data_IF_247584402480
#
_entry.id   IF_247584402480
#
_cell.length_a   1.000
_cell.length_b   1.000
_cell.length_c   1.000
_cell.angle_alpha   90.00
_cell.angle_beta   90.00
_cell.angle_gamma   90.00
#
_symmetry.space_group_name_H-M   'P 1'
#
loop_
_entity.id
_entity.type
_entity.pdbx_description
1 polymer ?
#
# COMPACT_ATOMS: atom_id res chain seq x y z
N UNK A 1 -17.95 -29.99 23.72
CA UNK A 1 -18.28 -28.76 23.55
C UNK A 1 -16.90 -27.74 23.05
N UNK A 2 -15.78 -28.29 23.65
CA UNK A 2 -14.51 -27.68 23.39
C UNK A 2 -13.89 -27.76 22.02
N UNK A 3 -14.53 -29.00 21.59
CA UNK A 3 -13.36 -29.13 20.63
C UNK A 3 -13.88 -28.62 19.24
N UNK A 4 -15.23 -28.60 19.26
CA UNK A 4 -15.77 -27.74 17.87
C UNK A 4 -15.52 -26.10 18.12
N UNK A 5 -15.48 -25.65 18.86
CA UNK A 5 -14.56 -23.73 19.07
C UNK A 5 -13.32 -23.86 18.17
N UNK A 6 -12.46 -25.14 18.58
CA UNK A 6 -11.19 -25.41 17.82
C UNK A 6 -11.15 -25.18 16.29
N UNK A 7 -11.94 -26.15 15.94
CA UNK A 7 -12.07 -25.78 14.26
C UNK A 7 -13.02 -25.13 13.67
N UNK A 8 -13.57 -24.18 14.18
CA UNK A 8 -14.02 -22.98 13.78
C UNK A 8 -13.35 -22.05 13.31
N UNK A 9 -12.10 -21.81 14.67
CA UNK A 9 -11.29 -21.43 14.70
C UNK A 9 -9.76 -21.22 13.59
N UNK A 10 -9.45 -22.14 12.57
CA UNK A 10 -8.58 -22.89 11.63
C UNK A 10 -8.97 -22.13 10.56
N UNK A 11 -10.63 -22.13 10.47
CA UNK A 11 -11.15 -21.98 9.24
C UNK A 11 -10.81 -20.94 9.03
N UNK A 12 -11.04 -19.58 9.62
CA UNK A 12 -10.70 -18.17 9.91
C UNK A 12 -9.51 -17.79 9.86
N UNK A 13 -8.65 -18.54 9.62
CA UNK A 13 -6.85 -18.03 9.20
C UNK A 13 -6.82 -18.28 8.04
N UNK A 14 -7.90 -18.51 7.12
CA UNK A 14 -7.28 -18.01 4.95
C UNK A 14 -7.58 -16.16 5.09
N UNK A 15 -6.60 -15.95 5.68
CA UNK A 15 -5.64 -14.44 5.06
C UNK A 15 -5.97 -15.51 3.43
N UNK A 16 -7.44 -13.91 2.70
CA UNK A 16 -7.08 -14.40 1.27
C UNK A 16 -5.62 -13.82 0.80
N UNK A 17 -5.32 -14.60 0.01
CA UNK A 17 -4.24 -13.82 -1.15
C UNK A 17 -5.02 -12.92 -1.46
N UNK A 18 -4.96 -11.29 -1.19
CA UNK A 18 -5.59 -10.80 -1.95
C UNK A 18 -5.23 -10.51 -3.74
N UNK A 19 -5.86 -11.22 -4.42
CA UNK A 19 -5.42 -11.48 -5.88
C UNK A 19 -5.10 -9.86 -6.56
N UNK A 20 -4.11 -8.95 -6.20
CA UNK A 20 -3.91 -7.94 -7.21
C UNK A 20 -3.58 -8.12 -8.27
N UNK A 21 -4.27 -9.27 -9.45
CA UNK A 21 -3.97 -9.49 -10.71
C UNK A 21 -5.24 -8.54 -11.12
N UNK A 22 -4.73 -7.72 -12.46
CA UNK A 22 -5.57 -6.56 -13.04
C UNK A 22 -6.00 -5.51 -12.39
N UNK A 23 -5.13 -5.35 -10.89
CA UNK A 23 -5.38 -4.17 -10.30
C UNK A 23 -4.85 -3.13 -10.56
N UNK A 24 -5.31 -1.67 -11.15
CA UNK A 24 -4.46 -0.75 -11.34
C UNK A 24 -4.00 0.54 -10.23
N UNK A 25 -3.31 1.49 -10.15
CA UNK A 25 -3.17 2.87 -9.70
C UNK A 25 -3.19 3.72 -10.62
N UNK A 26 -3.72 4.11 -10.36
CA UNK A 26 -3.85 6.23 -11.40
C UNK A 26 -3.35 7.02 -10.60
N UNK A 27 -3.40 7.91 -11.54
CA UNK A 27 -3.05 9.18 -11.10
C UNK A 27 -3.91 10.44 -11.92
N UNK A 28 -4.76 11.34 -10.73
CA UNK A 28 -5.66 11.70 -11.48
C UNK A 28 -5.30 13.32 -11.06
N UNK A 29 -5.27 14.28 -11.99
CA UNK A 29 -5.21 15.61 -12.11
C UNK A 29 -6.35 16.71 -11.48
N UNK A 30 -6.25 17.46 -10.61
CA UNK A 30 -7.15 18.23 -9.66
C UNK A 30 -7.47 19.55 -10.19
N UNK A 31 -8.22 19.82 -10.97
CA UNK A 31 -8.25 21.48 -11.40
C UNK A 31 -8.40 22.24 -10.94
N UNK A 32 -9.48 22.06 -10.58
CA UNK A 32 -10.26 22.78 -9.54
C UNK A 32 -11.50 21.68 -8.49
N UNK A 33 -12.45 22.99 -7.96
CA UNK A 33 -13.49 22.26 -6.76
C UNK A 33 -14.30 21.16 -7.23
N UNK A 34 -14.46 21.56 -8.37
CA UNK A 34 -15.77 20.24 -8.97
C UNK A 34 -15.00 19.17 -9.19
N UNK A 35 -13.53 19.10 -9.47
CA UNK A 35 -12.51 17.54 -9.68
C UNK A 35 -12.63 17.28 -7.87
N UNK A 36 -12.20 18.09 -7.02
CA UNK A 36 -12.36 17.67 -6.02
C UNK A 36 -13.63 16.70 -5.57
N UNK A 37 -14.92 17.42 -5.70
CA UNK A 37 -16.66 16.70 -5.36
C UNK A 37 -16.13 15.53 -5.97
N UNK A 38 -16.03 15.58 -7.46
CA UNK A 38 -16.14 14.14 -7.89
C UNK A 38 -15.39 13.22 -7.78
N UNK A 39 -14.21 13.50 -7.07
CA UNK A 39 -13.25 12.30 -6.48
C UNK A 39 -13.74 12.01 -5.06
N UNK A 40 -14.65 12.95 -4.59
CA UNK A 40 -15.27 12.09 -3.45
C UNK A 40 -16.30 11.64 -3.35
N UNK A 41 -16.98 12.31 -4.51
CA UNK A 41 -18.58 11.06 -5.45
C UNK A 41 -18.12 9.54 -5.59
N UNK A 42 -16.93 9.30 -6.37
CA UNK A 42 -16.34 8.20 -6.51
C UNK A 42 -15.69 7.43 -5.60
N UNK A 43 -15.34 8.16 -4.46
CA UNK A 43 -14.65 7.57 -3.55
C UNK A 43 -16.08 6.73 -2.18
N UNK A 44 -17.45 7.79 -2.66
CA UNK A 44 -18.58 7.11 -1.70
C UNK A 44 -19.39 5.89 -2.69
N UNK A 45 -19.13 5.99 -3.82
CA UNK A 45 -19.99 4.93 -4.47
C UNK A 45 -18.74 3.71 -4.97
N UNK A 46 -17.47 3.96 -4.89
CA UNK A 46 -16.43 2.19 -5.19
C UNK A 46 -15.84 2.60 -4.06
N UNK A 47 -15.58 1.17 -3.94
CA UNK A 47 -14.37 0.75 -2.78
C UNK A 47 -12.71 1.36 -3.32
N UNK A 48 -12.28 2.46 -2.91
CA UNK A 48 -10.62 3.25 -3.57
C UNK A 48 -9.60 3.09 -2.47
N UNK A 49 -8.62 2.98 -2.73
CA UNK A 49 -7.88 2.87 -1.99
C UNK A 49 -6.90 3.88 -2.50
N UNK A 50 -6.87 4.81 -1.78
CA UNK A 50 -5.89 6.32 -1.35
C UNK A 50 -4.59 5.97 -1.13
N UNK A 51 -4.10 6.31 -2.06
CA UNK A 51 -2.10 6.41 -1.48
C UNK A 51 -1.52 7.21 -1.42
N UNK A 52 -2.19 8.69 -2.44
CA UNK A 52 -1.71 10.22 -2.21
C UNK A 52 -2.98 11.01 -2.45
N UNK A 53 -3.66 12.12 -1.57
CA UNK A 53 -3.07 11.92 -0.32
C UNK A 53 -3.73 10.67 0.49
N UNK A 54 -4.09 10.27 1.56
CA UNK A 54 -4.35 9.12 2.58
C UNK A 54 -5.88 8.66 2.71
N UNK A 55 -6.58 10.12 2.06
CA UNK A 55 -7.71 9.82 1.86
C UNK A 55 -8.63 11.13 1.05
N UNK A 56 -9.89 10.96 0.55
CA UNK A 56 -10.78 11.40 -0.16
C UNK A 56 -10.81 12.62 0.33
N UNK A 57 -10.77 12.95 1.86
CA UNK A 57 -10.70 14.22 2.53
C UNK A 57 -9.94 15.34 2.54
N UNK A 58 -8.68 14.81 2.04
CA UNK A 58 -7.57 15.73 2.15
C UNK A 58 -7.03 16.05 0.45
N UNK A 59 -8.66 15.84 -0.45
CA UNK A 59 -7.91 16.02 -1.78
C UNK A 59 -8.25 17.66 -1.60
N UNK A 60 -7.05 18.59 -2.61
CA UNK A 60 -7.51 19.85 -2.63
C UNK A 60 -7.06 20.02 -4.39
N UNK A 61 -7.71 21.34 -4.75
CA UNK A 61 -7.55 21.96 -6.04
C UNK A 61 -6.15 21.95 -6.76
N UNK A 62 -5.77 22.11 -7.60
CA UNK A 62 -4.39 21.92 -8.41
C UNK A 62 -3.51 20.98 -7.25
N UNK A 63 -4.12 20.07 -7.20
CA UNK A 63 -2.55 18.86 -6.99
C UNK A 63 -3.20 17.49 -7.72
N UNK A 64 -2.15 16.54 -7.11
CA UNK A 64 -2.70 15.08 -8.08
C UNK A 64 -3.05 14.33 -6.85
N UNK A 65 -3.97 13.14 -6.99
CA UNK A 65 -4.58 12.28 -6.49
C UNK A 65 -3.95 10.46 -6.51
N UNK A 66 -3.26 9.69 -5.51
CA UNK A 66 -3.11 8.48 -6.51
C UNK A 66 -3.87 7.79 -5.66
N UNK A 67 -4.41 6.97 -6.33
CA UNK A 67 -5.26 5.70 -5.68
C UNK A 67 -5.50 4.20 -6.69
N UNK A 68 -5.29 3.38 -5.71
CA UNK A 68 -5.72 1.59 -6.46
C UNK A 68 -7.14 1.39 -6.27
N UNK A 69 -7.04 0.70 -7.12
CA UNK A 69 -8.62 -0.24 -7.89
C UNK A 69 -8.49 -1.16 -7.90
N UNK A 70 -9.81 -2.25 -7.73
CA UNK A 70 -9.56 -3.40 -7.83
C UNK A 70 -9.85 -3.67 -8.91
N UNK A 71 -9.67 -5.04 -10.04
CA UNK A 71 -9.72 -5.13 -11.15
C UNK A 71 -11.16 -5.23 -11.60
N UNK A 72 -12.14 -5.64 -10.83
CA UNK A 72 -13.82 -5.52 -10.93
C UNK A 72 -14.42 -4.18 -10.95
N UNK A 73 -13.25 -3.14 -10.71
CA UNK A 73 -13.88 -1.65 -10.37
C UNK A 73 -13.39 -1.07 -11.93
N UNK A 74 -12.33 -1.52 -12.11
CA UNK A 74 -11.35 -1.05 -13.23
C UNK A 74 -12.43 0.06 -14.39
N UNK A 75 -13.01 -0.75 -14.82
CA UNK A 75 -13.75 -0.51 -16.09
C UNK A 75 -15.06 0.79 -15.62
N UNK A 76 -15.19 0.66 -14.22
CA UNK A 76 -16.66 1.57 -13.83
C UNK A 76 -15.65 3.08 -13.82
N UNK A 77 -14.48 2.77 -12.95
CA UNK A 77 -13.60 4.07 -12.55
C UNK A 77 -12.89 4.63 -14.18
N UNK A 78 -12.14 4.08 -14.94
CA UNK A 78 -11.96 4.35 -16.22
C UNK A 78 -13.45 5.19 -17.08
N UNK A 79 -14.68 4.45 -16.75
CA UNK A 79 -15.21 5.66 -17.60
C UNK A 79 -16.28 6.29 -16.85
N UNK A 80 -16.43 6.64 -15.27
CA UNK A 80 -16.45 7.57 -14.45
C UNK A 80 -15.60 8.39 -14.56
N UNK A 81 -14.02 8.49 -14.81
CA UNK A 81 -13.47 9.62 -15.24
C UNK A 81 -13.22 10.26 -16.67
N UNK A 82 -13.47 9.44 -17.83
CA UNK A 82 -13.73 9.93 -19.08
C UNK A 82 -14.83 10.64 -19.27
N UNK A 83 -16.24 10.38 -18.65
CA UNK A 83 -17.52 10.61 -18.78
C UNK A 83 -17.45 12.28 -18.12
N UNK A 84 -16.85 12.71 -17.00
CA UNK A 84 -16.40 13.78 -16.35
C UNK A 84 -15.28 14.37 -16.86
N UNK A 85 -15.17 14.23 -17.98
CA UNK A 85 -13.46 14.87 -18.24
C UNK A 85 -12.32 14.74 -17.10
N UNK A 86 -12.07 14.01 -16.53
CA UNK A 86 -10.55 13.91 -15.44
C UNK A 86 -9.82 13.72 -16.07
N UNK A 87 -8.79 14.01 -16.37
CA UNK A 87 -7.94 13.67 -17.19
C UNK A 87 -6.88 12.58 -15.70
N UNK A 88 -6.85 11.91 -16.16
CA UNK A 88 -5.58 10.29 -15.44
C UNK A 88 -4.71 9.73 -16.55
N UNK A 89 -3.63 9.70 -15.37
CA UNK A 89 -2.32 8.54 -15.82
C UNK A 89 -2.93 7.24 -15.22
N UNK A 90 -2.12 6.16 -16.18
CA UNK A 90 -2.13 4.79 -15.69
C UNK A 90 -0.71 4.54 -14.91
N UNK A 91 -0.20 4.90 -13.45
CA UNK A 91 0.77 4.54 -12.82
C UNK A 91 1.31 3.16 -12.73
N UNK A 92 0.77 2.16 -12.28
CA UNK A 92 0.57 1.21 -12.59
C UNK A 92 -0.53 0.09 -13.11
N UNK A 93 -0.39 -0.46 -14.43
CA UNK A 93 -1.38 -1.06 -15.02
C UNK A 93 -1.61 -2.50 -14.38
N UNK A 94 -0.85 -3.29 -13.22
CA UNK A 94 -1.20 -4.41 -12.85
C UNK A 94 -0.03 -4.80 -11.32
N UNK A 95 -0.68 -4.32 -10.53
CA UNK A 95 -0.23 -4.59 -8.85
C UNK A 95 0.35 -5.76 -8.76
N UNK A 96 -0.06 -6.85 -9.13
CA UNK A 96 0.62 -7.98 -8.88
C UNK A 96 2.05 -8.47 -9.73
N UNK A 97 2.35 -7.71 -11.05
CA UNK A 97 3.75 -7.71 -11.64
C UNK A 97 4.56 -6.92 -10.73
N UNK A 98 4.40 -5.85 -10.43
CA UNK A 98 4.86 -4.78 -9.50
C UNK A 98 5.34 -5.46 -8.24
N UNK A 99 4.61 -5.69 -7.33
CA UNK A 99 4.35 -6.73 -6.19
C UNK A 99 5.25 -7.82 -5.97
N UNK A 100 5.29 -8.60 -7.43
CA UNK A 100 6.26 -9.87 -8.14
C UNK A 100 7.51 -9.37 -7.84
N UNK A 101 7.59 -7.64 -8.77
CA UNK A 101 9.38 -7.25 -8.82
C UNK A 101 9.80 -6.84 -7.59
N UNK A 102 9.18 -6.73 -6.51
CA UNK A 102 9.63 -6.35 -5.53
C UNK A 102 9.99 -7.60 -4.58
N UNK A 103 9.98 -8.61 -4.61
CA UNK A 103 10.89 -9.57 -4.36
C UNK A 103 11.89 -10.42 -4.95
N UNK A 104 12.13 -9.75 -6.53
CA UNK A 104 12.94 -10.48 -7.31
C UNK A 104 14.46 -10.62 -7.07
N UNK A 105 15.04 -10.42 -5.48
CA UNK A 105 16.36 -10.11 -5.23
C UNK A 105 16.98 -11.55 -5.21
N UNK A 106 17.83 -11.96 -6.41
CA UNK A 106 18.41 -12.94 -6.68
C UNK A 106 19.91 -13.38 -5.62
N UNK A 107 19.77 -12.91 -4.52
CA UNK A 107 20.70 -13.28 -3.33
C UNK A 107 20.26 -14.54 -2.93
N UNK A 108 20.63 -15.20 -2.55
CA UNK A 108 20.08 -17.17 -1.81
C UNK A 108 20.96 -16.44 -0.41
N UNK A 109 20.05 -15.53 0.34
CA UNK A 109 19.72 -15.41 1.79
C UNK A 109 18.89 -16.21 2.55
N UNK A 110 19.07 -16.90 3.23
CA UNK A 110 18.17 -17.72 4.14
C UNK A 110 18.43 -16.75 5.58
N UNK A 111 17.09 -16.06 5.73
CA UNK A 111 17.56 -15.03 7.00
C UNK A 111 17.52 -13.62 6.61
N UNK A 112 18.10 -12.76 7.74
CA UNK A 112 18.03 -11.33 7.64
C UNK A 112 18.54 -10.94 6.51
N UNK A 113 18.19 -9.99 5.26
CA UNK A 113 19.49 -9.50 4.95
C UNK A 113 19.11 -7.84 4.62
N UNK A 114 20.24 -6.90 4.56
CA UNK A 114 20.03 -5.60 4.47
C UNK A 114 19.55 -5.17 3.01
N UNK A 115 19.69 -6.13 1.94
CA UNK A 115 19.09 -6.02 0.44
C UNK A 115 18.25 -6.38 0.14
N UNK A 116 16.46 -6.69 1.19
CA UNK A 116 15.56 -7.29 1.14
C UNK A 116 14.52 -6.78 2.24
N UNK A 117 13.62 -7.06 2.15
CA UNK A 117 12.16 -6.73 3.12
C UNK A 117 12.21 -8.33 3.82
N UNK A 118 12.66 -7.72 5.00
CA UNK A 118 12.89 -8.70 6.34
C UNK A 118 11.35 -8.88 7.20
N UNK A 119 10.86 -9.59 7.66
CA UNK A 119 9.82 -10.44 8.70
C UNK A 119 10.46 -10.02 9.98
N UNK A 120 8.76 -9.21 10.61
CA UNK A 120 9.04 -8.96 11.93
C UNK A 120 9.78 -9.62 13.18
N UNK A 121 9.93 -10.91 12.93
CA UNK A 121 10.58 -12.29 13.98
C UNK A 121 12.21 -11.78 13.99
N UNK A 122 12.75 -11.27 13.04
CA UNK A 122 13.73 -11.54 12.89
C UNK A 122 14.39 -10.22 12.72
N UNK A 123 14.01 -8.63 13.66
CA UNK A 123 14.57 -7.68 13.66
C UNK A 123 15.34 -6.84 15.26
N UNK A 124 14.57 -7.73 16.05
CA UNK A 124 14.72 -6.95 17.87
C UNK A 124 15.47 -7.46 18.52
N UNK A 125 16.64 -6.45 19.31
CA UNK A 125 17.26 -6.21 20.53
C UNK A 125 17.36 -4.84 20.83
N UNK A 126 17.72 -4.44 21.81
CA UNK A 126 17.41 -3.80 22.67
C UNK A 126 18.69 -3.46 23.66
N UNK A 127 19.37 -2.09 24.28
CA UNK A 127 20.60 -1.96 24.96
C UNK A 127 20.42 -0.44 25.92
N UNK A 128 21.03 -0.42 27.13
CA UNK A 128 21.17 1.07 28.06
C UNK A 128 21.80 1.76 27.82
N UNK A 129 21.61 2.90 28.12
CA UNK A 129 22.49 4.40 28.69
C UNK A 129 23.40 4.81 27.48
N UNK A 130 23.38 5.78 26.91
CA UNK A 130 23.98 6.82 26.04
C UNK A 130 22.68 7.87 25.42
N UNK A 131 23.34 9.53 25.45
CA UNK A 131 22.57 9.78 24.66
C UNK A 131 22.05 9.71 23.43
N UNK A 132 20.77 9.29 23.09
CA UNK A 132 20.30 8.77 21.85
C UNK A 132 19.25 9.69 20.95
N UNK A 133 19.41 9.94 19.88
CA UNK A 133 18.55 10.07 18.60
C UNK A 133 17.62 8.93 18.71
N UNK A 134 16.25 9.44 18.44
CA UNK A 134 15.12 8.17 18.60
C UNK A 134 15.10 8.50 16.82
N UNK A 135 14.57 7.16 16.00
CA UNK A 135 14.26 6.95 14.87
C UNK A 135 13.38 5.80 14.81
N UNK A 136 12.16 6.13 14.42
CA UNK A 136 11.26 5.08 14.45
C UNK A 136 11.12 5.01 12.81
N UNK A 137 10.14 4.05 12.27
CA UNK A 137 10.04 3.10 10.79
C UNK A 137 8.74 2.37 11.20
N UNK A 138 8.29 2.45 9.85
CA UNK A 138 7.14 1.39 9.83
C UNK A 138 5.95 1.94 10.68
N UNK A 139 5.28 3.25 10.23
CA UNK A 139 4.28 3.41 11.17
C UNK A 139 2.99 3.11 10.16
N UNK A 140 2.92 3.23 8.97
CA UNK A 140 2.33 2.69 7.93
C UNK A 140 2.56 1.49 7.54
N UNK A 141 1.65 0.27 7.78
CA UNK A 141 2.10 -1.22 7.41
C UNK A 141 2.47 -1.40 5.91
N UNK A 142 1.98 -0.62 4.68
CA UNK A 142 2.62 -0.62 3.38
C UNK A 142 3.86 -0.14 3.18
N UNK A 143 4.15 0.92 3.81
CA UNK A 143 5.24 1.96 3.32
C UNK A 143 6.74 1.01 3.87
N UNK A 144 7.17 0.06 3.13
CA UNK A 144 7.74 -1.04 3.63
C UNK A 144 9.46 -0.57 3.05
N UNK A 145 9.45 0.55 2.52
CA UNK A 145 11.05 0.91 2.75
C UNK A 145 11.65 2.19 3.30
N UNK A 146 10.44 2.15 4.79
CA UNK A 146 11.05 3.00 6.29
C UNK A 146 11.99 1.90 6.92
N UNK A 147 10.65 0.43 6.82
CA UNK A 147 11.56 -0.25 7.91
C UNK A 147 12.85 -1.19 7.03
N UNK A 148 12.64 -1.03 6.22
CA UNK A 148 14.27 -1.43 5.12
C UNK A 148 15.31 -0.30 5.36
N UNK A 149 14.86 1.32 5.43
CA UNK A 149 16.11 2.04 6.16
C UNK A 149 16.81 2.35 7.30
N UNK A 150 15.55 1.82 8.55
CA UNK A 150 15.98 1.35 9.53
C UNK A 150 17.18 0.43 9.76
N UNK A 151 16.61 -0.76 9.11
CA UNK A 151 17.97 -1.64 9.09
C UNK A 151 19.16 -1.49 8.64
N UNK A 152 18.78 -0.38 7.03
CA UNK A 152 20.30 -0.08 6.78
C UNK A 152 21.02 0.58 7.42
N UNK A 153 20.38 1.54 8.15
CA UNK A 153 21.24 3.13 8.80
C UNK A 153 21.27 2.50 10.17
N UNK A 154 21.02 1.31 10.75
CA UNK A 154 21.64 0.68 12.08
C UNK A 154 23.08 -0.17 11.53
N UNK A 155 23.32 -0.80 10.46
CA UNK A 155 24.11 -1.68 9.03
C UNK A 155 25.51 -0.42 9.19
N UNK A 156 25.15 0.50 8.84
CA UNK A 156 25.98 1.63 8.61
C UNK A 156 26.52 2.73 10.04
N UNK A 157 26.45 2.19 11.17
CA UNK A 157 26.70 3.01 12.22
C UNK A 157 27.55 1.92 12.56
#
# INVERSE_FOLDING_TARGET
MLLLLALVSVALAHASEEHFDGNRVYRVSVHGEDHVNLIQELANTKEIDFWKPDSAKQVKPLTTVDFHVKAEDVADVENFLEENEVHYEVLISNVRNALESQFDSHTRASGHSYTKYNKWETIGKTRPNKPAIFIDCGFHAREWISPAFCQWFVREL
#
